data_IF_883982993705
#
_entry.id   IF_883982993705
#
_cell.length_a   1.000
_cell.length_b   1.000
_cell.length_c   1.000
_cell.angle_alpha   90.00
_cell.angle_beta   90.00
_cell.angle_gamma   90.00
#
_symmetry.space_group_name_H-M   'P 1'
#
loop_
_entity.id
_entity.type
_entity.pdbx_description
1 polymer ?
#
# COMPACT_ATOMS: atom_id res chain seq x y z
N UNK A 1 68.63 -37.96 18.14
CA UNK A 1 68.59 -39.61 17.43
C UNK A 1 66.87 -39.82 17.45
N UNK A 2 66.21 -40.30 16.57
CA UNK A 2 66.17 -40.27 14.96
C UNK A 2 65.43 -39.36 14.48
N UNK A 3 65.45 -39.25 12.98
CA UNK A 3 65.26 -39.93 12.04
C UNK A 3 64.94 -39.79 10.87
N UNK A 4 64.59 -39.10 9.54
CA UNK A 4 64.31 -39.34 8.14
C UNK A 4 62.66 -39.33 7.60
N UNK A 5 62.43 -37.83 6.84
CA UNK A 5 61.63 -38.32 5.94
C UNK A 5 60.33 -39.24 5.35
N UNK A 6 59.57 -38.55 5.29
CA UNK A 6 58.86 -39.46 3.82
C UNK A 6 58.08 -37.83 3.15
N UNK A 7 58.26 -37.38 2.10
CA UNK A 7 57.10 -36.66 0.96
C UNK A 7 56.17 -38.04 0.95
N UNK A 8 55.38 -37.18 0.61
CA UNK A 8 54.16 -37.69 -0.74
C UNK A 8 52.91 -36.35 -0.93
N UNK A 9 52.87 -35.78 -1.67
CA UNK A 9 52.05 -35.04 -2.58
C UNK A 9 50.97 -35.96 -2.79
N UNK A 10 49.60 -35.87 -2.06
CA UNK A 10 48.51 -36.06 -3.24
C UNK A 10 47.60 -34.40 -2.99
N UNK A 11 47.06 -34.35 -4.12
CA UNK A 11 45.91 -33.13 -4.80
C UNK A 11 44.63 -33.29 -3.82
N UNK A 12 44.52 -32.85 -3.20
CA UNK A 12 43.22 -32.55 -2.81
C UNK A 12 42.52 -31.12 -2.75
N UNK A 13 42.00 -30.65 -3.84
CA UNK A 13 41.29 -29.81 -3.88
C UNK A 13 40.24 -29.33 -3.63
N UNK A 14 39.93 -28.86 -2.05
CA UNK A 14 38.51 -28.48 -2.14
C UNK A 14 38.76 -27.40 -1.09
N UNK A 15 38.24 -26.35 -2.20
CA UNK A 15 38.18 -24.60 -1.80
C UNK A 15 37.57 -23.93 -0.12
N UNK A 16 38.13 -23.54 0.70
CA UNK A 16 38.06 -22.78 1.94
C UNK A 16 37.10 -21.35 1.11
N UNK A 17 35.34 -21.33 0.71
CA UNK A 17 35.54 -19.58 1.34
C UNK A 17 33.73 -20.12 2.00
N UNK A 18 33.54 -19.93 2.83
CA UNK A 18 32.63 -19.65 3.74
C UNK A 18 33.09 -17.74 4.11
N UNK A 19 31.80 -16.80 4.37
CA UNK A 19 32.39 -15.39 4.22
C UNK A 19 32.23 -15.02 2.87
N UNK A 20 31.58 -13.79 2.06
CA UNK A 20 31.68 -13.04 1.11
C UNK A 20 30.73 -13.63 0.15
N UNK A 21 29.17 -13.52 0.72
CA UNK A 21 28.79 -13.62 -0.94
C UNK A 21 27.28 -13.19 -0.59
N UNK A 22 26.96 -11.55 0.11
CA UNK A 22 26.28 -11.12 0.73
C UNK A 22 26.50 -9.59 -0.25
N UNK A 23 27.46 -9.33 -1.27
CA UNK A 23 27.30 -7.70 -1.93
C UNK A 23 27.59 -7.99 -3.01
N UNK A 24 27.30 -8.74 -4.18
CA UNK A 24 26.61 -8.54 -6.01
C UNK A 24 26.06 -9.83 -6.07
N UNK A 25 24.40 -8.76 -6.02
CA UNK A 25 23.72 -9.97 -7.20
C UNK A 25 22.44 -8.39 -7.68
N UNK A 26 23.34 -7.71 -8.24
CA UNK A 26 22.54 -6.57 -9.63
C UNK A 26 22.24 -7.80 -10.34
N UNK A 27 21.51 -8.85 -10.58
CA UNK A 27 21.27 -9.52 -11.30
C UNK A 27 19.78 -9.79 -11.45
N UNK A 28 19.45 -9.64 -9.98
CA UNK A 28 17.80 -9.52 -9.89
C UNK A 28 16.92 -8.75 -10.63
N UNK A 29 17.24 -7.78 -11.32
CA UNK A 29 16.28 -6.74 -11.93
C UNK A 29 16.54 -7.01 -13.59
N UNK A 30 17.22 -8.00 -13.90
CA UNK A 30 17.31 -8.27 -15.12
C UNK A 30 16.31 -9.19 -16.06
N UNK A 31 15.17 -10.37 -15.01
CA UNK A 31 14.46 -11.22 -15.29
C UNK A 31 12.69 -10.18 -15.79
N UNK A 32 12.78 -9.46 -15.33
CA UNK A 32 11.17 -8.80 -15.30
C UNK A 32 11.26 -7.19 -16.40
N UNK A 33 12.12 -8.06 -17.71
CA UNK A 33 12.21 -7.12 -18.87
C UNK A 33 10.41 -7.83 -19.76
N UNK A 34 9.50 -6.73 -19.84
CA UNK A 34 8.10 -6.91 -19.99
C UNK A 34 8.25 -8.05 -21.76
N UNK A 35 7.62 -9.04 -21.81
CA UNK A 35 7.69 -9.44 -23.23
C UNK A 35 6.23 -9.11 -23.53
N UNK A 36 5.96 -7.77 -24.78
CA UNK A 36 4.90 -7.67 -25.54
C UNK A 36 4.27 -8.67 -26.11
N UNK A 37 2.97 -9.23 -24.93
CA UNK A 37 2.34 -10.23 -25.78
C UNK A 37 0.77 -9.43 -25.82
N UNK A 38 0.44 -9.89 -27.12
CA UNK A 38 -0.63 -9.67 -27.73
C UNK A 38 -1.64 -10.07 -26.77
N UNK A 39 -3.03 -9.24 -26.65
CA UNK A 39 -4.33 -9.76 -26.22
C UNK A 39 -4.88 -11.32 -26.55
N UNK A 40 -4.71 -11.91 -25.28
CA UNK A 40 -5.44 -13.44 -24.88
C UNK A 40 -6.56 -12.87 -24.96
N UNK A 41 -7.62 -13.84 -26.08
CA UNK A 41 -9.48 -13.76 -25.97
C UNK A 41 -9.58 -14.10 -24.58
N UNK A 42 -10.65 -13.24 -24.15
CA UNK A 42 -11.40 -13.71 -22.53
C UNK A 42 -11.82 -14.39 -22.49
N UNK A 43 -12.90 -15.32 -22.04
CA UNK A 43 -13.50 -16.65 -21.87
C UNK A 43 -14.83 -15.64 -21.00
N UNK A 44 -15.65 -15.71 -21.35
CA UNK A 44 -17.43 -15.50 -20.94
C UNK A 44 -17.70 -16.09 -19.90
N UNK A 45 -17.74 -16.25 -18.84
CA UNK A 45 -18.09 -17.00 -17.49
C UNK A 45 -18.89 -15.78 -16.50
N UNK A 46 -19.63 -16.30 -16.08
CA UNK A 46 -20.50 -16.02 -14.57
C UNK A 46 -19.97 -15.67 -14.11
N UNK A 47 -20.40 -15.34 -12.86
CA UNK A 47 -19.96 -14.56 -11.68
C UNK A 47 -19.61 -15.86 -10.51
N UNK A 48 -20.49 -16.95 -10.75
CA UNK A 48 -20.16 -18.07 -9.80
C UNK A 48 -18.98 -18.90 -9.76
N UNK A 49 -18.90 -19.41 -11.30
CA UNK A 49 -17.62 -20.04 -11.36
C UNK A 49 -16.16 -18.98 -11.53
N UNK A 50 -16.76 -17.68 -10.94
CA UNK A 50 -15.04 -17.29 -11.13
C UNK A 50 -14.67 -16.64 -9.98
N UNK A 51 -16.21 -17.00 -8.57
CA UNK A 51 -15.11 -17.04 -7.25
C UNK A 51 -14.53 -18.19 -7.05
N UNK A 52 -14.72 -19.17 -8.00
CA UNK A 52 -14.19 -21.07 -7.35
C UNK A 52 -12.68 -21.14 -7.97
N UNK A 53 -12.49 -20.03 -9.21
CA UNK A 53 -11.30 -20.00 -9.66
C UNK A 53 -10.19 -19.21 -8.72
N UNK A 54 -10.65 -18.15 -8.39
CA UNK A 54 -9.83 -17.27 -7.22
C UNK A 54 -10.09 -17.89 -5.93
N UNK A 55 -10.69 -18.35 -5.67
CA UNK A 55 -10.55 -19.06 -4.67
C UNK A 55 -9.73 -20.18 -4.60
N UNK A 56 -9.29 -21.20 -5.67
CA UNK A 56 -8.41 -21.88 -5.52
C UNK A 56 -7.36 -21.31 -6.16
N UNK A 57 -6.89 -20.47 -6.97
CA UNK A 57 -5.81 -19.58 -7.06
C UNK A 57 -5.17 -18.81 -5.42
N UNK A 58 -6.41 -18.66 -4.57
CA UNK A 58 -5.81 -17.96 -3.20
C UNK A 58 -5.09 -19.11 -2.55
N UNK A 59 -6.31 -20.20 -2.19
CA UNK A 59 -6.24 -21.78 -1.77
C UNK A 59 -4.48 -22.55 -2.22
N UNK A 60 -4.06 -22.15 -3.19
CA UNK A 60 -2.97 -22.57 -4.00
C UNK A 60 -1.75 -21.86 -3.28
N UNK A 61 -1.94 -20.66 -3.82
CA UNK A 61 -0.79 -19.73 -3.39
C UNK A 61 -0.35 -19.33 -2.03
N UNK A 62 -1.51 -19.55 -0.95
CA UNK A 62 -1.51 -19.74 0.60
C UNK A 62 -1.07 -20.88 0.63
N UNK A 63 -1.21 -22.23 0.23
CA UNK A 63 -0.09 -23.88 0.15
C UNK A 63 0.97 -23.67 -0.22
N UNK A 64 1.48 -22.70 -1.58
CA UNK A 64 2.90 -22.58 -2.29
C UNK A 64 3.71 -21.87 -1.18
N UNK A 65 3.32 -21.12 -0.34
CA UNK A 65 3.72 -20.28 0.34
C UNK A 65 4.51 -18.87 -0.51
N UNK A 66 3.77 -18.52 -1.53
CA UNK A 66 3.82 -17.31 -2.37
C UNK A 66 2.74 -16.87 -3.09
N UNK A 67 1.43 -16.20 -1.96
CA UNK A 67 0.39 -15.21 -2.36
C UNK A 67 0.88 -14.03 -2.19
N UNK A 68 1.57 -13.64 -3.25
CA UNK A 68 2.08 -11.94 -3.56
C UNK A 68 1.46 -11.75 -4.54
N UNK A 69 0.64 -10.60 -4.45
CA UNK A 69 0.31 -10.19 -5.65
C UNK A 69 1.57 -8.90 -6.48
N UNK A 70 1.25 -8.61 -7.05
CA UNK A 70 2.86 -8.33 -7.75
C UNK A 70 2.34 -6.70 -7.46
N UNK A 71 4.05 -5.97 -7.20
CA UNK A 71 3.86 -4.98 -6.28
C UNK A 71 3.67 -3.99 -7.66
N UNK A 72 3.13 -2.44 -7.51
CA UNK A 72 2.97 -1.61 -8.95
C UNK A 72 1.79 -1.39 -9.71
N UNK A 73 0.89 -2.30 -9.75
CA UNK A 73 -0.34 -2.28 -10.43
C UNK A 73 -0.70 -1.00 -10.15
N UNK A 74 -1.13 -0.18 -10.74
CA UNK A 74 -1.89 0.74 -10.56
C UNK A 74 -3.95 0.35 -10.57
N UNK A 75 -4.39 0.71 -9.29
CA UNK A 75 -5.68 0.50 -9.23
C UNK A 75 -5.99 2.25 -8.78
N UNK A 76 -5.83 2.75 -7.48
CA UNK A 76 -6.71 4.17 -7.46
C UNK A 76 -5.59 5.37 -7.74
N UNK A 77 -6.19 6.33 -7.83
CA UNK A 77 -5.27 7.56 -7.52
C UNK A 77 -6.05 8.81 -7.35
N UNK A 78 -5.64 9.41 -5.92
CA UNK A 78 -6.35 10.99 -5.96
C UNK A 78 -5.25 11.73 -5.68
N UNK A 79 -5.29 12.68 -6.35
CA UNK A 79 -4.39 13.43 -6.37
C UNK A 79 -4.66 14.78 -5.85
N UNK A 80 -3.83 15.79 -4.98
CA UNK A 80 -4.59 17.22 -4.51
C UNK A 80 -3.28 17.82 -4.95
N UNK A 81 -3.48 19.18 -5.99
CA UNK A 81 -2.41 19.97 -6.20
C UNK A 81 -2.47 21.52 -5.18
N UNK A 82 -1.83 21.81 -5.03
CA UNK A 82 -1.45 22.92 -4.58
C UNK A 82 -0.46 23.69 -5.85
N UNK A 83 -1.18 24.47 -6.62
CA UNK A 83 0.31 25.41 -7.54
C UNK A 83 0.67 26.21 -7.04
N UNK A 84 0.57 27.19 -6.16
CA UNK A 84 1.55 28.11 -5.43
C UNK A 84 2.93 27.81 -4.94
N UNK A 85 2.46 26.33 -4.12
CA UNK A 85 3.62 25.48 -3.53
C UNK A 85 4.20 24.51 -4.09
N UNK A 86 3.84 24.99 -5.36
CA UNK A 86 4.47 23.31 -6.71
C UNK A 86 4.56 22.18 -5.55
N UNK A 87 3.33 21.57 -4.63
CA UNK A 87 3.17 20.68 -4.22
C UNK A 87 1.99 19.43 -4.58
N UNK A 88 2.11 18.68 -4.95
CA UNK A 88 1.42 17.40 -5.18
C UNK A 88 1.39 16.48 -3.93
N UNK A 89 0.11 16.60 -3.18
CA UNK A 89 0.17 15.12 -1.98
C UNK A 89 -1.29 13.85 -2.84
N UNK A 90 -0.75 12.66 -3.01
CA UNK A 90 -1.34 11.76 -3.34
C UNK A 90 -2.32 10.82 -2.30
N UNK A 91 -3.11 11.57 -2.25
CA UNK A 91 -4.38 10.70 -0.55
C UNK A 91 -4.53 9.14 -0.73
N UNK A 92 -3.95 8.37 -0.24
CA UNK A 92 -3.92 7.04 -0.22
C UNK A 92 -5.39 6.42 1.26
N UNK A 93 -6.36 6.07 0.47
CA UNK A 93 -7.66 5.67 1.56
C UNK A 93 -7.23 5.06 2.55
N UNK A 94 -7.19 5.11 4.08
CA UNK A 94 -6.95 4.55 5.13
C UNK A 94 -5.58 5.04 5.44
N UNK A 95 -4.82 5.71 4.67
CA UNK A 95 -3.35 6.06 5.55
C UNK A 95 -3.73 7.20 5.62
N UNK A 96 -4.24 8.26 6.76
CA UNK A 96 -4.58 9.42 7.07
C UNK A 96 -5.19 10.51 6.09
N UNK A 97 -5.83 9.81 4.82
CA UNK A 97 -6.47 10.53 3.80
C UNK A 97 -7.08 11.67 4.25
N UNK A 98 -7.80 12.19 5.32
CA UNK A 98 -8.40 13.57 6.24
C UNK A 98 -7.25 14.24 6.69
N UNK A 99 -6.42 13.67 7.37
CA UNK A 99 -4.91 14.64 7.43
C UNK A 99 -4.82 15.50 5.92
N UNK A 100 -4.29 14.41 5.26
CA UNK A 100 -3.51 15.17 3.63
C UNK A 100 -5.32 16.00 3.40
N UNK A 101 -6.27 15.43 3.54
CA UNK A 101 -7.48 16.44 3.02
C UNK A 101 -7.16 18.16 3.85
N UNK A 102 -7.13 17.67 5.00
CA UNK A 102 -7.07 19.54 5.83
C UNK A 102 -5.77 19.74 5.57
N UNK A 103 -4.30 19.19 5.06
CA UNK A 103 -3.15 19.81 4.82
C UNK A 103 -3.43 20.80 3.49
N UNK A 104 -4.22 19.71 2.64
CA UNK A 104 -4.37 20.52 1.25
C UNK A 104 -5.29 21.32 1.30
N UNK A 105 -6.26 21.44 1.88
CA UNK A 105 -7.01 22.63 2.56
C UNK A 105 -6.61 24.08 3.11
N UNK A 106 -5.41 24.08 3.77
CA UNK A 106 -4.82 24.19 4.38
C UNK A 106 -4.01 25.34 3.35
N UNK A 107 -3.90 24.45 2.46
CA UNK A 107 -2.37 25.16 1.77
C UNK A 107 -3.31 25.41 0.33
N UNK A 108 -3.97 25.91 0.22
CA UNK A 108 -5.43 25.96 -1.11
C UNK A 108 -4.98 27.23 -1.10
N UNK A 109 -5.05 27.61 -2.87
CA UNK A 109 -4.95 29.21 -3.18
C UNK A 109 -6.23 29.87 -2.83
N UNK A 110 -7.16 29.21 -3.35
CA UNK A 110 -8.79 29.55 -2.83
C UNK A 110 -9.53 28.69 -2.34
N UNK A 111 -10.30 28.82 -1.59
CA UNK A 111 -11.82 28.17 -1.60
C UNK A 111 -12.79 27.30 -2.64
N UNK A 112 -12.81 28.30 -3.52
CA UNK A 112 -13.54 27.80 -5.15
C UNK A 112 -12.69 26.71 -5.98
N UNK A 113 -11.73 26.81 -5.77
CA UNK A 113 -10.66 25.36 -6.92
C UNK A 113 -10.76 24.18 -6.06
N UNK A 114 -11.18 23.61 -7.20
CA UNK A 114 -11.44 21.99 -6.71
C UNK A 114 -10.03 21.39 -7.35
N UNK A 115 -8.78 21.32 -6.82
CA UNK A 115 -7.65 21.15 -7.73
C UNK A 115 -7.28 19.57 -7.20
N UNK A 116 -8.20 18.38 -7.63
CA UNK A 116 -8.15 16.95 -7.14
C UNK A 116 -8.32 16.24 -8.53
N UNK A 117 -7.31 15.47 -8.94
CA UNK A 117 -7.36 14.66 -10.02
C UNK A 117 -7.03 13.59 -9.46
N UNK A 118 -7.57 12.69 -10.61
CA UNK A 118 -7.33 10.69 -10.79
C UNK A 118 -6.60 10.30 -11.84
N UNK A 119 -5.98 11.29 -12.53
CA UNK A 119 -4.81 11.16 -13.10
C UNK A 119 -3.52 12.19 -13.42
N UNK A 120 -2.51 11.41 -13.58
CA UNK A 120 -1.09 12.67 -13.97
C UNK A 120 -1.37 13.32 -14.97
N UNK A 121 -1.69 12.58 -16.41
CA UNK A 121 -2.07 13.55 -17.42
C UNK A 121 -2.99 14.48 -17.23
N UNK A 122 -3.84 14.78 -16.43
CA UNK A 122 -4.76 15.83 -16.45
C UNK A 122 -3.78 17.10 -15.07
N UNK A 123 -2.99 16.69 -14.49
CA UNK A 123 -2.30 17.18 -13.86
C UNK A 123 -1.17 18.01 -14.73
N UNK A 124 -0.76 17.60 -15.04
CA UNK A 124 0.40 18.03 -16.03
C UNK A 124 -0.02 18.59 -17.93
N UNK A 125 -1.03 18.45 -17.97
CA UNK A 125 -1.85 19.52 -18.64
C UNK A 125 -1.99 20.65 -18.12
N UNK A 126 -2.13 20.82 -16.98
CA UNK A 126 -2.57 21.95 -16.24
C UNK A 126 -1.31 22.87 -15.64
N UNK A 127 -0.34 21.72 -14.84
CA UNK A 127 0.68 22.03 -13.61
C UNK A 127 1.77 21.60 -14.05
N UNK A 128 2.07 20.59 -15.32
CA UNK A 128 3.61 19.90 -15.10
C UNK A 128 3.86 19.20 -14.15
N UNK A 129 3.34 18.32 -13.51
CA UNK A 129 3.16 17.17 -12.43
C UNK A 129 4.59 16.80 -12.20
N UNK A 130 5.69 16.71 -13.34
CA UNK A 130 6.80 16.29 -12.96
C UNK A 130 7.88 17.52 -12.14
N UNK A 131 7.20 18.37 -12.14
CA UNK A 131 8.17 20.20 -11.63
C UNK A 131 7.82 20.08 -10.29
N UNK A 132 6.15 19.83 -10.24
CA UNK A 132 5.76 19.48 -8.31
C UNK A 132 6.53 18.67 -7.48
N UNK A 133 6.78 19.40 -6.56
CA UNK A 133 7.52 18.52 -5.25
C UNK A 133 6.08 17.79 -4.50
N UNK A 134 6.37 15.91 -4.90
CA UNK A 134 5.57 14.83 -4.04
C UNK A 134 5.62 14.28 -3.11
N UNK A 135 4.39 14.18 -2.27
CA UNK A 135 3.98 14.02 -1.18
C UNK A 135 3.08 12.59 -0.68
N UNK A 136 3.20 11.38 0.14
CA UNK A 136 2.60 10.87 0.23
C UNK A 136 2.48 10.72 1.50
N UNK A 137 1.32 10.49 2.24
CA UNK A 137 1.30 9.85 3.54
C UNK A 137 1.09 8.06 3.52
N UNK A 138 2.04 7.65 3.93
CA UNK A 138 2.12 5.85 4.46
C UNK A 138 1.56 5.60 5.74
N UNK A 139 0.73 4.56 6.15
CA UNK A 139 0.25 3.90 7.15
C UNK A 139 0.52 2.16 7.24
N UNK A 140 1.25 2.00 8.17
CA UNK A 140 1.49 0.13 8.63
C UNK A 140 -0.04 -0.24 7.75
N UNK A 141 0.39 -1.45 6.78
CA UNK A 141 -0.49 -2.25 6.16
C UNK A 141 -1.70 -3.00 7.17
N UNK A 142 -1.29 -3.31 8.47
CA UNK A 142 -1.98 -4.17 8.76
C UNK A 142 -3.20 -3.05 9.71
N UNK A 143 -2.60 -2.06 10.11
CA UNK A 143 -3.48 -1.00 10.57
C UNK A 143 -4.37 0.02 9.65
N UNK A 144 -3.74 -0.05 8.82
CA UNK A 144 -4.96 0.13 7.41
C UNK A 144 -5.78 -0.41 7.50
N UNK A 145 -5.87 -1.77 7.24
CA UNK A 145 -6.46 -2.79 6.77
C UNK A 145 -7.65 -2.81 8.16
N UNK A 146 -6.77 -2.65 9.04
CA UNK A 146 -8.23 -2.70 10.36
C UNK A 146 -9.09 -1.86 10.44
N UNK A 147 -8.60 -0.37 9.96
CA UNK A 147 -9.26 0.68 9.96
C UNK A 147 -10.12 0.92 8.91
N UNK A 148 -9.76 0.11 7.68
CA UNK A 148 -10.66 -0.11 6.46
C UNK A 148 -11.87 -1.00 7.24
N UNK A 149 -11.81 -1.91 7.67
CA UNK A 149 -12.43 -3.11 7.79
C UNK A 149 -13.46 -3.12 8.88
N UNK A 150 -12.96 -2.63 10.16
CA UNK A 150 -14.03 -2.17 10.88
C UNK A 150 -15.16 -0.81 10.60
N UNK A 151 -14.47 0.29 10.09
CA UNK A 151 -15.29 1.19 9.68
C UNK A 151 -16.06 1.05 8.59
N UNK A 152 -15.76 0.19 7.55
CA UNK A 152 -16.60 -0.44 6.48
C UNK A 152 -17.27 -1.49 6.50
N UNK A 153 -16.70 -2.53 7.11
CA UNK A 153 -17.08 -4.11 7.22
C UNK A 153 -17.97 -4.29 8.38
N UNK A 154 -17.77 -3.36 9.39
CA UNK A 154 -18.35 -3.32 10.41
C UNK A 154 -19.55 -2.47 10.92
N UNK A 155 -19.03 -1.09 11.23
CA UNK A 155 -20.20 -0.13 11.39
C UNK A 155 -20.73 0.44 9.97
N UNK A 156 -20.46 0.61 9.03
CA UNK A 156 -21.11 1.01 7.93
C UNK A 156 -22.16 -0.27 7.73
N UNK A 157 -21.39 -1.49 7.70
CA UNK A 157 -22.32 -2.70 7.11
C UNK A 157 -23.97 -3.33 8.06
N UNK A 158 -23.19 -2.59 9.49
CA UNK A 158 -24.10 -2.80 10.33
C UNK A 158 -25.43 -1.63 10.00
N UNK A 159 -24.95 -0.28 9.61
CA UNK A 159 -26.26 0.50 9.60
C UNK A 159 -26.76 0.09 8.33
N UNK A 160 -26.44 -0.21 6.98
CA UNK A 160 -27.28 -0.85 5.79
C UNK A 160 -26.83 -1.98 5.76
N UNK A 161 -27.60 -2.98 6.40
CA UNK A 161 -27.49 -4.27 5.64
C UNK A 161 -27.91 -5.00 4.77
N UNK A 162 -28.82 -4.04 4.14
CA UNK A 162 -29.61 -4.32 2.65
C UNK A 162 -29.00 -3.77 1.39
N UNK A 163 -27.43 -3.43 1.95
CA UNK A 163 -26.21 -2.43 1.20
C UNK A 163 -25.25 -3.77 0.03
N UNK A 164 -24.97 -4.97 1.50
CA UNK A 164 -24.33 -6.04 0.87
C UNK A 164 -22.93 -5.68 1.07
N UNK A 165 -22.41 -4.31 1.35
CA UNK A 165 -20.85 -4.29 1.93
C UNK A 165 -20.22 -5.24 2.13
N UNK A 166 -18.74 -4.98 1.72
CA UNK A 166 -17.75 -6.17 1.79
C UNK A 166 -18.33 -7.50 1.86
N UNK A 167 -18.73 -7.47 0.78
CA UNK A 167 -18.78 -8.71 -0.08
C UNK A 167 -19.95 -9.77 0.51
N UNK A 168 -20.76 -9.31 1.23
CA UNK A 168 -22.01 -9.77 2.23
C UNK A 168 -21.08 -10.54 3.23
N UNK A 169 -19.86 -10.77 3.37
CA UNK A 169 -19.25 -11.01 4.64
C UNK A 169 -19.49 -10.97 6.06
N UNK A 170 -20.31 -10.33 6.40
CA UNK A 170 -20.82 -10.00 7.47
C UNK A 170 -19.65 -10.08 8.69
N UNK A 171 -18.79 -9.41 8.73
CA UNK A 171 -17.67 -8.93 9.93
C UNK A 171 -16.52 -10.13 9.84
N UNK A 172 -16.88 -11.16 8.57
CA UNK A 172 -15.74 -12.08 8.54
C UNK A 172 -14.76 -12.16 7.77
N UNK A 173 -13.22 -11.84 8.60
CA UNK A 173 -12.05 -11.64 7.70
C UNK A 173 -11.61 -12.27 6.99
N UNK A 174 -11.87 -13.80 7.05
CA UNK A 174 -11.37 -14.67 5.98
C UNK A 174 -12.44 -14.73 4.81
N UNK A 175 -13.65 -14.65 4.96
CA UNK A 175 -14.53 -14.52 3.73
C UNK A 175 -13.93 -13.06 2.86
N UNK A 176 -14.17 -12.03 3.64
CA UNK A 176 -13.28 -10.68 3.14
C UNK A 176 -12.26 -10.70 2.35
N UNK A 177 -10.94 -11.39 2.81
CA UNK A 177 -9.89 -11.45 2.15
C UNK A 177 -9.96 -12.61 0.87
N UNK A 178 -10.40 -12.96 1.20
CA UNK A 178 -10.55 -14.59 -0.12
C UNK A 178 -11.08 -13.82 -1.19
N UNK A 179 -12.41 -12.95 -0.93
CA UNK A 179 -13.11 -12.44 -1.92
C UNK A 179 -12.14 -11.30 -2.73
N UNK A 180 -11.55 -10.31 -1.86
CA UNK A 180 -10.74 -9.31 -2.26
C UNK A 180 -9.39 -9.90 -2.83
N UNK A 181 -9.26 -10.50 -2.21
CA UNK A 181 -7.99 -11.14 -2.90
C UNK A 181 -7.85 -11.62 -4.23
N UNK A 182 -8.96 -12.43 -4.45
CA UNK A 182 -9.96 -12.88 -5.71
C UNK A 182 -9.96 -11.47 -7.11
N UNK A 183 -10.75 -10.73 -6.29
CA UNK A 183 -10.44 -9.47 -7.43
C UNK A 183 -9.05 -9.15 -7.42
N UNK A 184 -8.23 -8.80 -6.84
CA UNK A 184 -6.54 -8.21 -6.90
C UNK A 184 -5.85 -9.24 -8.29
N UNK A 185 -6.38 -10.29 -7.60
CA UNK A 185 -5.40 -11.56 -8.48
C UNK A 185 -6.21 -11.16 -10.04
N UNK A 186 -7.53 -11.01 -10.39
CA UNK A 186 -8.01 -11.00 -11.63
C UNK A 186 -7.40 -9.47 -12.30
N UNK A 187 -7.31 -8.49 -11.33
CA UNK A 187 -6.35 -7.38 -11.80
C UNK A 187 -4.89 -6.90 -12.67
N UNK A 188 -4.69 -8.11 -11.38
CA UNK A 188 -2.94 -8.00 -11.95
C UNK A 188 -2.93 -8.80 -12.59
N UNK A 189 -3.54 -10.05 -13.05
CA UNK A 189 -3.08 -11.28 -14.01
C UNK A 189 -3.90 -11.44 -15.55
N UNK A 190 -5.13 -10.31 -15.75
CA UNK A 190 -6.15 -10.68 -15.85
C UNK A 190 -6.57 -9.40 -16.51
N UNK A 191 -8.07 -9.32 -16.33
CA UNK A 191 -8.71 -7.82 -17.01
C UNK A 191 -8.61 -6.87 -15.98
N UNK A 192 -8.47 -5.83 -16.38
CA UNK A 192 -9.19 -4.32 -15.50
C UNK A 192 -9.93 -4.44 -15.29
N UNK A 193 -9.68 -4.65 -13.86
CA UNK A 193 -11.30 -4.17 -12.99
C UNK A 193 -12.30 -2.96 -12.87
N UNK A 194 -13.38 -3.11 -13.15
CA UNK A 194 -14.29 -1.92 -12.42
C UNK A 194 -13.73 -1.55 -10.66
N UNK A 195 -13.63 -1.01 -10.81
CA UNK A 195 -13.29 -1.06 -9.20
C UNK A 195 -14.49 -0.61 -8.27
N UNK A 196 -14.39 -1.47 -6.97
CA UNK A 196 -15.46 -1.00 -6.02
C UNK A 196 -14.98 -0.41 -5.31
N UNK A 197 -16.14 -0.12 -4.18
CA UNK A 197 -15.61 0.95 -3.01
C UNK A 197 -14.82 0.17 -2.20
N UNK A 198 -15.00 -1.30 -1.81
CA UNK A 198 -13.62 -2.18 -1.09
C UNK A 198 -12.35 -1.79 -1.41
N UNK A 199 -12.23 -2.59 -2.99
CA UNK A 199 -11.64 -2.00 -3.49
C UNK A 199 -10.60 -0.83 -3.60
N UNK A 200 -10.81 -0.03 -3.42
CA UNK A 200 -10.22 1.43 -2.87
C UNK A 200 -9.45 1.59 -1.90
N UNK A 201 -10.49 0.62 -0.91
CA UNK A 201 -9.71 0.55 0.55
C UNK A 201 -8.98 -0.51 0.88
N UNK A 202 -9.18 -1.68 0.24
CA UNK A 202 -8.04 -2.58 0.55
C UNK A 202 -6.96 -2.87 0.00
N UNK A 203 -6.72 -1.62 -1.21
CA UNK A 203 -5.82 -1.89 -1.96
C UNK A 203 -4.39 -1.86 -1.41
N UNK A 204 -3.14 -2.49 -1.88
CA UNK A 204 -2.12 -2.43 -1.47
C UNK A 204 -1.63 -1.16 -1.77
N UNK A 205 -0.82 -0.99 -0.57
CA UNK A 205 0.07 0.58 -0.79
C UNK A 205 0.83 0.47 -2.53
N UNK A 206 1.47 -0.21 -2.60
CA UNK A 206 2.16 0.04 -3.93
C UNK A 206 1.19 0.24 -4.98
N UNK A 207 -0.07 -0.06 -5.28
CA UNK A 207 -1.08 0.05 -6.29
C UNK A 207 -1.65 1.33 -6.20
N UNK A 208 -1.42 2.44 -5.56
CA UNK A 208 -1.81 3.65 -5.00
C UNK A 208 -0.83 4.82 -5.89
N UNK A 209 -0.97 5.72 -6.31
CA UNK A 209 -0.15 6.86 -6.87
C UNK A 209 0.85 6.83 -7.82
N UNK A 210 0.62 5.56 -8.85
CA UNK A 210 1.51 5.39 -9.84
C UNK A 210 2.80 5.18 -9.16
N UNK A 211 2.93 4.28 -8.16
CA UNK A 211 4.34 4.11 -7.61
C UNK A 211 5.24 3.11 -8.35
N UNK A 212 4.85 2.58 -9.42
CA UNK A 212 5.66 2.00 -10.16
C UNK A 212 6.68 3.10 -10.96
N UNK A 213 5.31 4.51 -11.26
CA UNK A 213 6.61 5.53 -11.94
C UNK A 213 7.18 6.23 -11.37
N UNK A 214 6.81 7.08 -10.34
CA UNK A 214 6.94 8.23 -9.86
C UNK A 214 7.72 7.79 -8.30
N UNK A 215 7.24 6.54 -7.49
CA UNK A 215 7.77 6.62 -5.84
C UNK A 215 8.99 7.09 -5.47
N UNK A 216 10.19 7.03 -6.73
CA UNK A 216 11.22 7.68 -5.89
C UNK A 216 11.22 8.91 -6.30
N UNK A 217 9.88 9.97 -6.63
CA UNK A 217 9.99 11.60 -6.50
C UNK A 217 9.04 11.99 -5.76
N UNK A 218 8.66 10.76 -4.83
CA UNK A 218 7.82 10.82 -3.59
C UNK A 218 8.60 11.02 -2.46
N UNK A 219 8.37 12.17 -1.62
CA UNK A 219 8.76 11.84 0.76
C UNK A 219 7.52 11.07 0.69
N UNK A 220 7.98 9.76 1.09
CA UNK A 220 6.99 9.07 1.73
C UNK A 220 7.06 9.37 2.90
N UNK A 221 6.41 9.55 3.49
CA UNK A 221 5.49 10.15 5.43
C UNK A 221 4.76 8.82 5.96
N UNK A 222 5.79 8.87 6.95
CA UNK A 222 4.93 7.54 7.59
C UNK A 222 4.39 7.72 8.93
N UNK A 223 3.00 7.54 9.38
CA UNK A 223 2.01 7.57 10.29
C UNK A 223 1.92 6.13 10.80
N UNK A 224 2.73 6.14 12.00
CA UNK A 224 2.03 4.74 12.62
C UNK A 224 1.37 5.06 13.95
N UNK A 225 0.95 4.06 14.21
CA UNK A 225 -0.22 4.18 15.42
C UNK A 225 0.46 4.80 16.55
N UNK A 226 1.43 3.82 16.89
CA UNK A 226 2.60 4.42 18.05
C UNK A 226 2.50 5.58 18.01
N UNK A 227 2.24 6.36 19.04
CA UNK A 227 2.29 7.98 19.20
C UNK A 227 3.72 8.50 19.39
N UNK A 228 5.02 8.32 19.71
CA UNK A 228 6.45 8.38 19.57
C UNK A 228 6.31 8.89 17.96
N UNK A 229 6.08 7.39 17.30
CA UNK A 229 6.20 7.53 16.02
C UNK A 229 5.27 8.34 14.80
N UNK A 230 4.26 8.33 15.36
CA UNK A 230 2.88 9.47 14.65
C UNK A 230 3.65 10.60 14.95
N UNK A 231 4.37 10.74 16.06
CA UNK A 231 4.71 12.55 16.26
C UNK A 231 6.35 13.03 15.40
N UNK A 232 6.89 11.62 15.26
CA UNK A 232 8.29 11.93 14.16
C UNK A 232 7.71 11.55 12.86
N UNK A 233 6.32 11.28 12.15
CA UNK A 233 6.02 11.08 11.37
C UNK A 233 5.34 12.67 10.84
N UNK A 234 4.63 13.28 11.70
CA UNK A 234 4.31 14.41 11.76
C UNK A 234 6.12 15.59 11.60
N UNK A 235 6.44 15.61 12.74
CA UNK A 235 7.66 16.68 12.23
C UNK A 235 8.18 16.15 11.12
N UNK A 236 8.20 15.34 10.15
CA UNK A 236 8.64 15.25 9.05
C UNK A 236 7.73 15.68 8.22
N UNK A 237 6.58 15.23 7.99
CA UNK A 237 5.73 16.09 7.46
C UNK A 237 5.92 18.10 7.27
N UNK A 238 5.52 18.34 8.80
CA UNK A 238 5.99 19.41 8.71
C UNK A 238 7.51 19.99 8.29
N UNK A 239 8.61 19.40 8.60
CA UNK A 239 9.96 19.46 7.50
C UNK A 239 9.80 19.84 6.27
N UNK A 240 8.54 18.98 6.14
CA UNK A 240 8.87 18.87 4.31
C UNK A 240 7.93 20.23 3.59
N UNK A 241 6.83 20.66 4.33
CA UNK A 241 5.94 21.54 4.10
C UNK A 241 6.44 23.47 4.69
N UNK A 242 7.86 23.01 5.54
CA UNK A 242 8.23 24.31 5.61
C UNK A 242 9.33 24.96 4.61
N UNK A 243 9.70 23.42 3.81
CA UNK A 243 10.58 24.09 2.87
C UNK A 243 10.43 24.11 1.37
N UNK A 244 8.70 24.61 1.53
CA UNK A 244 8.16 24.63 0.40
C UNK A 244 7.44 26.00 0.77
N UNK A 245 8.05 27.17 1.83
CA UNK A 245 7.69 28.23 1.86
C UNK A 245 5.83 28.75 2.51
N UNK A 246 5.62 27.16 2.66
CA UNK A 246 4.26 27.27 3.24
C UNK A 246 4.45 27.90 4.50
N UNK A 247 3.21 28.94 5.13
CA UNK A 247 3.22 29.91 6.11
C UNK A 247 2.84 29.20 7.40
N UNK A 248 3.67 29.51 8.73
CA UNK A 248 4.14 29.36 9.72
C UNK A 248 2.46 28.51 10.39
N UNK A 249 1.69 29.23 10.18
CA UNK A 249 -0.05 29.83 11.00
C UNK A 249 -0.71 28.20 10.36
N UNK A 250 -0.62 28.28 8.97
CA UNK A 250 -0.90 26.58 8.45
C UNK A 250 -0.16 25.73 8.64
N UNK A 251 1.14 25.40 8.61
CA UNK A 251 2.03 24.35 9.31
C UNK A 251 1.64 24.44 10.74
N UNK A 252 1.28 25.11 11.43
CA UNK A 252 0.82 24.53 13.17
C UNK A 252 -1.01 24.45 13.16
N UNK A 253 -1.75 24.91 12.05
CA UNK A 253 -3.08 24.12 12.28
C UNK A 253 -3.10 22.71 11.58
N UNK A 254 -1.91 22.41 10.80
CA UNK A 254 -1.87 20.83 10.33
C UNK A 254 -1.19 20.47 11.04
N UNK A 255 -0.07 20.70 12.24
CA UNK A 255 0.35 20.15 13.70
C UNK A 255 -0.46 19.67 14.30
N UNK A 256 -1.56 20.62 14.64
CA UNK A 256 -2.72 20.69 15.70
C UNK A 256 -3.45 19.70 15.47
N UNK A 257 -4.14 19.64 14.20
CA UNK A 257 -5.10 18.71 13.28
C UNK A 257 -4.62 16.98 13.30
N UNK A 258 -3.12 16.66 13.28
CA UNK A 258 -2.40 15.72 12.93
C UNK A 258 -2.26 15.10 14.36
N UNK A 259 -1.98 16.17 15.10
CA UNK A 259 -1.62 15.06 17.24
C UNK A 259 -2.95 15.03 17.85
N UNK A 260 -4.22 16.03 17.47
CA UNK A 260 -5.44 15.76 17.96
C UNK A 260 -6.16 14.65 17.45
N UNK A 261 -5.65 13.98 16.60
CA UNK A 261 -5.62 12.26 16.17
C UNK A 261 -7.22 12.00 16.06
N UNK A 262 -8.33 12.55 16.21
CA UNK A 262 -9.77 12.74 17.20
C UNK A 262 -10.36 13.52 15.95
N UNK A 263 -10.68 12.53 14.61
CA UNK A 263 -11.83 12.45 13.93
C UNK A 263 -12.61 11.37 15.01
N UNK A 264 -14.15 11.55 14.61
CA UNK A 264 -14.97 10.17 15.35
C UNK A 264 -14.82 8.99 14.75
N UNK A 265 -13.22 8.47 14.20
CA UNK A 265 -12.77 7.28 13.51
C UNK A 265 -11.72 7.18 14.22
N UNK A 266 -11.36 7.85 14.75
CA UNK A 266 -9.87 7.35 15.33
C UNK A 266 -9.55 5.80 15.70
N UNK A 267 -8.99 5.29 15.10
CA UNK A 267 -9.29 3.74 14.79
C UNK A 267 -8.46 3.39 16.25
N UNK A 268 -9.03 3.28 17.35
CA UNK A 268 -8.40 2.60 18.19
C UNK A 268 -9.38 2.14 19.24
N UNK A 269 -10.77 1.45 18.82
CA UNK A 269 -11.37 1.24 19.49
C UNK A 269 -11.81 -0.40 20.35
N UNK A 270 -12.39 -1.11 21.10
CA UNK A 270 -12.59 -2.06 21.17
C UNK A 270 -12.40 -3.87 19.82
N UNK A 271 -12.98 -2.86 19.23
CA UNK A 271 -13.30 -3.63 18.01
C UNK A 271 -11.79 -3.99 16.94
N UNK A 272 -11.26 -2.87 17.04
CA UNK A 272 -10.05 -2.13 16.32
C UNK A 272 -8.92 -3.34 16.62
N UNK A 273 -9.08 -2.94 18.44
CA UNK A 273 -7.67 -4.18 19.15
C UNK A 273 -8.42 -5.88 18.92
N UNK A 274 -9.19 -6.22 18.88
CA UNK A 274 -9.88 -7.80 18.82
C UNK A 274 -9.67 -7.97 17.42
N UNK A 275 -9.93 -7.36 15.97
CA UNK A 275 -9.19 -7.40 14.62
C UNK A 275 -8.24 -7.66 14.74
N UNK A 276 -6.59 -7.10 15.38
CA UNK A 276 -5.56 -6.76 15.37
C UNK A 276 -4.99 -7.87 15.46
N UNK A 277 -5.75 -7.97 17.20
CA UNK A 277 -4.94 -9.40 17.70
C UNK A 277 -5.25 -10.78 17.54
N UNK A 278 -6.70 -10.82 16.69
CA UNK A 278 -7.12 -11.79 15.60
C UNK A 278 -6.45 -12.18 14.66
N UNK A 279 -5.91 -11.20 13.69
CA UNK A 279 -4.82 -11.03 12.47
C UNK A 279 -3.53 -11.59 13.50
N UNK A 280 -3.16 -11.12 13.99
CA UNK A 280 -1.58 -11.61 14.56
C UNK A 280 -1.42 -13.13 15.22
N UNK A 281 -2.60 -13.20 16.09
CA UNK A 281 -2.30 -14.54 16.33
C UNK A 281 -2.90 -15.30 15.82
N UNK A 282 -2.80 -15.59 14.08
CA UNK A 282 -3.87 -16.48 13.11
C UNK A 282 -2.81 -16.89 12.00
N UNK A 283 -1.68 -17.48 12.03
CA UNK A 283 -1.03 -17.65 10.83
C UNK A 283 -1.77 -17.80 9.55
N UNK A 284 -2.56 -18.34 9.33
CA UNK A 284 -3.07 -18.31 7.90
C UNK A 284 -3.27 -17.03 7.59
N UNK A 285 -3.92 -15.87 8.52
CA UNK A 285 -3.77 -14.81 7.89
C UNK A 285 -3.06 -13.76 7.70
N UNK A 286 -2.19 -14.04 8.29
CA UNK A 286 -0.79 -13.81 7.79
C UNK A 286 0.12 -14.13 7.30
N UNK A 287 0.21 -15.15 6.99
CA UNK A 287 0.94 -16.20 6.15
C UNK A 287 0.58 -16.48 5.12
N UNK A 288 -0.82 -17.36 5.30
CA UNK A 288 -1.47 -18.15 4.41
C UNK A 288 -0.92 -19.33 4.75
N UNK A 289 -0.93 -19.80 5.75
CA UNK A 289 -0.42 -21.49 5.77
C UNK A 289 -1.47 -22.06 6.83
N UNK A 290 -1.95 -23.19 6.77
CA UNK A 290 -2.65 -24.08 7.67
C UNK A 290 -1.65 -24.35 8.41
#
# INVERSE_FOLDING_TARGET
MPGQFCVTVVLGVVVTTSIISMLTSTSYIARYARPSHAPVPAPKHTWDNLSDIALAAFDKAIAEGNPILPPFIDLDREYSIAPKYGLSMCKIKKSMSTLMGNVMAGVKDSAKEKNEYNFTSLVDEKFNFTSYKKAVVVRDPITRFVSFFVNKCIHDAKKCPSCKLCYNCRGDILCFLKRQYGRFVRHAFGNKLNVSYEDKHAAPLTWNCEFGTYLKDYRVIKLESDETKRKEGISDLVRFLNGLDVKPDVVDFIFTSALEGDTPHATYDSDSYQIVKKIRSNPTLRYGTT
#
